data_IF_891660467641
#
_entry.id   IF_891660467641
#
_cell.length_a   1.000
_cell.length_b   1.000
_cell.length_c   1.000
_cell.angle_alpha   90.00
_cell.angle_beta   90.00
_cell.angle_gamma   90.00
#
_symmetry.space_group_name_H-M   'P 1'
#
loop_
_entity.id
_entity.type
_entity.pdbx_description
1 polymer ?
#
# COMPACT_ATOMS: atom_id res chain seq x y z
N UNK A 1 -5.52 -24.64 -6.76
CA UNK A 1 -5.16 -23.61 -7.38
C UNK A 1 -3.47 -23.35 -8.13
N UNK A 2 -3.49 -22.57 -9.61
CA UNK A 2 -2.01 -22.53 -10.35
C UNK A 2 -2.39 -20.96 -10.54
N UNK A 3 -1.57 -20.33 -10.49
CA UNK A 3 -1.67 -18.59 -11.22
C UNK A 3 -2.35 -18.67 -12.69
N UNK A 4 -3.46 -18.21 -12.41
CA UNK A 4 -4.08 -17.29 -13.50
C UNK A 4 -5.09 -18.93 -14.06
N UNK A 5 -5.31 -19.71 -12.96
CA UNK A 5 -6.03 -20.92 -13.09
C UNK A 5 -7.86 -19.95 -13.18
N UNK A 6 -8.79 -21.04 -13.28
CA UNK A 6 -10.23 -19.98 -13.45
C UNK A 6 -10.67 -19.53 -12.17
N UNK A 7 -10.26 -20.43 -11.13
CA UNK A 7 -10.45 -19.95 -9.31
C UNK A 7 -9.91 -18.83 -9.19
N UNK A 8 -8.48 -18.56 -9.46
CA UNK A 8 -7.25 -17.67 -9.39
C UNK A 8 -7.91 -16.43 -9.75
N UNK A 9 -7.97 -16.10 -11.47
CA UNK A 9 -8.43 -15.21 -12.09
C UNK A 9 -9.76 -14.69 -11.30
N UNK A 10 -10.88 -15.23 -11.41
CA UNK A 10 -12.03 -15.18 -10.64
C UNK A 10 -11.94 -14.41 -8.71
N UNK A 11 -10.80 -14.38 -8.45
CA UNK A 11 -10.91 -14.23 -6.81
C UNK A 11 -9.71 -12.78 -7.13
N UNK A 12 -9.27 -12.87 -8.15
CA UNK A 12 -8.70 -11.56 -8.84
C UNK A 12 -9.37 -10.18 -9.08
N UNK A 13 -10.35 -11.30 -10.23
CA UNK A 13 -11.31 -10.05 -10.28
C UNK A 13 -12.40 -9.63 -9.80
N UNK A 14 -12.58 -10.36 -8.36
CA UNK A 14 -13.80 -10.26 -7.45
C UNK A 14 -12.89 -9.22 -6.42
N UNK A 15 -12.25 -9.34 -6.35
CA UNK A 15 -10.96 -8.38 -5.22
C UNK A 15 -11.01 -6.99 -6.00
N UNK A 16 -10.54 -6.80 -7.44
CA UNK A 16 -10.80 -5.83 -8.36
C UNK A 16 -11.92 -5.08 -8.25
N UNK A 17 -12.97 -5.69 -8.38
CA UNK A 17 -13.88 -5.39 -8.84
C UNK A 17 -15.07 -4.76 -7.73
N UNK A 18 -14.75 -5.28 -6.10
CA UNK A 18 -15.35 -4.74 -5.65
C UNK A 18 -14.39 -3.96 -4.83
N UNK A 19 -13.17 -3.63 -4.68
CA UNK A 19 -11.79 -2.29 -4.61
C UNK A 19 -12.52 -1.45 -5.17
N UNK A 20 -12.70 -1.65 -6.59
CA UNK A 20 -13.44 0.01 -7.46
C UNK A 20 -14.80 0.38 -7.17
N UNK A 21 -15.46 -0.70 -6.80
CA UNK A 21 -17.14 -0.40 -6.72
C UNK A 21 -17.20 0.12 -5.13
N UNK A 22 -16.18 -0.27 -3.81
CA UNK A 22 -16.64 -0.17 -2.69
C UNK A 22 -15.62 1.56 -2.55
N UNK A 23 -14.24 2.13 -3.63
CA UNK A 23 -14.21 3.50 -3.37
C UNK A 23 -14.93 4.52 -4.35
N UNK A 24 -15.60 3.63 -5.38
CA UNK A 24 -16.76 4.28 -6.17
C UNK A 24 -17.84 4.88 -5.31
N UNK A 25 -18.41 3.77 -4.46
CA UNK A 25 -19.73 4.71 -3.28
C UNK A 25 -19.67 5.08 -2.01
N UNK A 26 -18.07 5.13 -1.61
CA UNK A 26 -17.52 5.89 -1.00
C UNK A 26 -17.65 7.46 -1.33
N UNK A 27 -16.89 7.37 -2.40
CA UNK A 27 -16.36 9.14 -3.37
C UNK A 27 -17.18 9.66 -3.55
N UNK A 28 -18.74 8.92 -3.95
CA UNK A 28 -19.89 9.64 -4.30
C UNK A 28 -21.05 9.37 -3.04
N UNK A 29 -20.51 9.42 -1.30
CA UNK A 29 -21.33 9.70 -0.72
C UNK A 29 -22.49 8.28 -0.81
N UNK A 30 -22.46 7.43 -1.34
CA UNK A 30 -23.56 6.37 -1.56
C UNK A 30 -23.53 5.28 -0.31
N UNK A 31 -22.39 5.51 -0.02
CA UNK A 31 -22.13 4.39 1.46
C UNK A 31 -21.36 5.33 2.55
N UNK A 32 -21.69 5.69 3.78
CA UNK A 32 -20.78 5.77 4.88
C UNK A 32 -19.58 5.69 4.93
N UNK A 33 -18.60 6.61 5.06
CA UNK A 33 -17.45 6.36 4.93
C UNK A 33 -16.59 5.56 6.61
N UNK A 34 -17.19 5.92 7.51
CA UNK A 34 -17.30 5.33 8.76
C UNK A 34 -17.05 4.00 9.03
N UNK A 35 -18.23 3.59 8.99
CA UNK A 35 -18.62 2.09 9.12
C UNK A 35 -17.70 1.54 8.24
N UNK A 36 -17.20 1.51 7.16
CA UNK A 36 -16.42 1.01 5.89
C UNK A 36 -15.51 0.57 6.33
N UNK A 37 -14.98 1.86 6.93
CA UNK A 37 -13.34 2.22 7.48
C UNK A 37 -13.15 0.78 8.51
N UNK A 38 -14.02 1.13 9.48
CA UNK A 38 -14.15 0.13 11.05
C UNK A 38 -14.51 -1.12 10.39
N UNK A 39 -15.32 -1.38 9.47
CA UNK A 39 -15.43 -2.96 8.75
C UNK A 39 -14.00 -3.48 8.28
N UNK A 40 -13.43 -2.78 7.63
CA UNK A 40 -12.45 -3.25 6.66
C UNK A 40 -11.68 -3.70 7.56
N UNK A 41 -10.93 -2.46 8.88
CA UNK A 41 -10.28 -2.91 10.41
C UNK A 41 -10.54 -3.93 10.92
N UNK A 42 -11.76 -4.16 11.13
CA UNK A 42 -11.63 -5.48 11.99
C UNK A 42 -11.71 -6.48 11.01
N UNK A 43 -12.24 -6.79 9.48
CA UNK A 43 -11.81 -8.05 9.04
C UNK A 43 -10.10 -8.10 9.44
N UNK A 44 -9.74 -6.89 8.97
CA UNK A 44 -8.05 -7.16 8.06
C UNK A 44 -7.53 -7.49 10.24
N UNK A 45 -7.56 -6.66 10.95
CA UNK A 45 -6.98 -7.02 12.18
C UNK A 45 -8.07 -8.17 12.58
N UNK A 46 -9.23 -8.82 12.57
CA UNK A 46 -9.31 -10.65 13.10
C UNK A 46 -8.62 -11.34 12.51
N UNK A 47 -8.68 -11.29 11.16
CA UNK A 47 -7.51 -12.51 9.68
C UNK A 47 -6.23 -12.00 10.55
N UNK A 48 -5.52 -11.04 10.99
CA UNK A 48 -3.87 -11.36 11.37
C UNK A 48 -3.85 -11.31 12.69
N UNK A 49 -4.83 -11.33 13.81
CA UNK A 49 -5.14 -11.94 15.17
C UNK A 49 -5.51 -13.29 15.12
N UNK A 50 -6.17 -13.92 14.27
CA UNK A 50 -6.49 -15.05 14.46
C UNK A 50 -5.39 -15.77 13.68
N UNK A 51 -4.73 -15.68 13.02
CA UNK A 51 -3.57 -16.21 12.77
C UNK A 51 -2.18 -16.15 13.48
N UNK A 52 -2.16 -15.04 14.78
CA UNK A 52 -1.56 -15.16 15.99
C UNK A 52 -1.99 -16.40 17.34
N UNK A 53 -3.48 -16.23 16.85
CA UNK A 53 -3.87 -17.18 17.53
C UNK A 53 -3.73 -19.01 17.02
N UNK A 54 -3.69 -18.80 15.75
CA UNK A 54 -3.28 -20.21 15.40
C UNK A 54 -1.89 -20.79 15.37
N UNK A 55 -1.28 -19.98 14.79
CA UNK A 55 0.32 -19.90 14.84
C UNK A 55 0.83 -19.90 16.13
N UNK A 56 1.05 -18.99 16.79
CA UNK A 56 1.40 -18.73 18.02
C UNK A 56 2.42 -17.51 17.35
N UNK A 57 3.03 -16.47 18.64
CA UNK A 57 4.31 -15.98 17.97
C UNK A 57 5.50 -16.02 18.57
N UNK A 58 6.51 -16.55 17.89
CA UNK A 58 7.67 -17.27 17.98
C UNK A 58 8.93 -16.11 17.52
N UNK A 59 9.73 -16.08 19.03
CA UNK A 59 10.74 -14.85 18.62
C UNK A 59 11.82 -16.20 18.46
N UNK A 60 12.52 -16.04 17.47
CA UNK A 60 12.83 -14.16 16.40
C UNK A 60 12.02 -15.30 15.12
N UNK A 61 11.32 -16.15 14.68
CA UNK A 61 11.18 -16.63 13.66
C UNK A 61 9.91 -16.34 12.78
N UNK A 62 8.86 -16.12 13.83
CA UNK A 62 7.49 -16.16 13.25
C UNK A 62 6.72 -14.80 14.36
N UNK A 63 7.06 -13.59 13.77
CA UNK A 63 6.94 -12.25 13.95
C UNK A 63 6.16 -11.83 12.88
N UNK A 64 5.58 -10.88 13.45
CA UNK A 64 4.70 -10.15 12.33
C UNK A 64 5.48 -9.28 11.54
N UNK A 65 6.69 -9.36 10.89
CA UNK A 65 7.87 -8.67 10.63
C UNK A 65 7.89 -8.78 8.44
N UNK A 66 6.87 -9.55 8.09
CA UNK A 66 6.66 -10.12 6.86
C UNK A 66 6.01 -8.48 6.43
N UNK A 67 6.05 -8.20 5.27
CA UNK A 67 5.77 -6.95 4.39
C UNK A 67 4.16 -6.82 4.72
N UNK A 68 3.25 -8.08 4.31
CA UNK A 68 2.09 -8.08 4.68
C UNK A 68 1.41 -7.84 6.09
N UNK A 69 2.04 -8.45 6.56
CA UNK A 69 1.72 -8.23 7.95
C UNK A 69 1.81 -6.67 8.74
N UNK A 70 3.17 -6.00 8.56
CA UNK A 70 3.27 -4.75 8.67
C UNK A 70 1.94 -4.05 7.94
N UNK A 71 2.05 -3.80 6.92
CA UNK A 71 0.73 -3.75 5.58
C UNK A 71 -0.54 -3.74 6.22
N UNK A 72 -0.78 -4.94 6.38
CA UNK A 72 -2.33 -5.07 7.37
C UNK A 72 -2.09 -4.15 8.19
N UNK A 73 -1.45 -4.31 9.36
CA UNK A 73 -1.73 -3.02 10.58
C UNK A 73 -1.23 -1.54 10.26
N UNK A 74 -0.66 -1.24 9.14
CA UNK A 74 -0.52 0.40 8.36
C UNK A 74 -2.23 0.84 8.05
N UNK A 75 -2.58 -0.49 7.43
CA UNK A 75 -4.07 0.00 6.79
C UNK A 75 -5.39 -0.09 7.72
N UNK A 76 -5.15 -1.24 9.00
CA UNK A 76 -5.89 -1.35 9.88
C UNK A 76 -5.08 0.38 10.98
N UNK A 77 -4.36 0.82 10.80
CA UNK A 77 -4.43 2.39 11.62
C UNK A 77 -4.55 3.08 10.87
N UNK A 78 -4.77 3.61 9.53
CA UNK A 78 -5.43 4.16 8.45
C UNK A 78 -6.46 4.08 8.35
N UNK A 79 -7.54 3.39 9.11
CA UNK A 79 -8.54 2.93 8.43
C UNK A 79 -9.12 3.32 9.97
N UNK A 80 -8.93 3.07 10.67
CA UNK A 80 -9.04 3.86 12.05
C UNK A 80 -9.00 5.08 12.66
N UNK A 81 -7.48 6.20 12.63
CA UNK A 81 -6.77 7.02 12.57
C UNK A 81 -7.12 8.13 11.88
N UNK A 82 -7.26 7.53 10.38
CA UNK A 82 -7.04 8.18 9.45
C UNK A 82 -5.65 8.90 9.15
N UNK A 83 -4.39 8.03 10.00
CA UNK A 83 -3.10 8.73 9.69
C UNK A 83 -2.48 9.31 8.80
N UNK A 84 -2.11 10.23 8.12
CA UNK A 84 -1.36 9.90 6.89
C UNK A 84 -0.42 9.45 6.77
N UNK A 85 0.61 8.98 7.52
CA UNK A 85 2.30 8.27 7.60
C UNK A 85 1.34 6.62 7.13
N UNK A 86 0.34 6.51 8.41
CA UNK A 86 -0.25 5.12 7.94
C UNK A 86 -0.69 4.55 6.26
N UNK A 87 -1.29 5.59 5.98
CA UNK A 87 -1.96 5.86 4.85
C UNK A 87 -0.91 5.36 3.86
N UNK A 88 -0.25 6.14 3.74
CA UNK A 88 1.18 6.26 2.78
C UNK A 88 1.70 4.95 2.78
N UNK A 89 2.54 4.94 3.84
CA UNK A 89 2.69 3.46 3.81
C UNK A 89 1.90 2.22 3.45
N UNK A 90 0.77 2.23 3.71
CA UNK A 90 -0.03 1.36 3.27
C UNK A 90 -0.74 1.41 2.02
N UNK A 91 -0.14 2.34 0.76
CA UNK A 91 -0.69 3.04 -0.36
C UNK A 91 0.58 2.42 -1.21
N UNK A 92 2.17 2.95 -1.02
CA UNK A 92 3.17 2.48 -1.48
C UNK A 92 3.58 1.00 -1.21
N UNK A 93 3.92 0.77 -0.21
CA UNK A 93 4.44 -0.43 0.07
C UNK A 93 3.04 -1.90 0.38
N UNK A 94 2.08 -1.07 0.76
CA UNK A 94 0.98 -1.99 0.92
C UNK A 94 0.55 -3.12 -0.63
N UNK A 95 -0.25 -2.36 -1.40
CA UNK A 95 -0.84 -1.96 -2.60
C UNK A 95 0.47 -2.80 -3.61
N UNK A 96 1.92 -2.18 -3.74
CA UNK A 96 2.79 -2.51 -4.51
C UNK A 96 2.53 -4.64 -4.07
N UNK A 97 3.12 -4.11 -2.34
CA UNK A 97 3.05 -5.75 -2.03
C UNK A 97 2.07 -7.22 -2.14
N UNK A 98 0.86 -6.25 -1.81
CA UNK A 98 -0.51 -7.18 -1.85
C UNK A 98 -0.73 -7.32 -3.17
N UNK A 99 -0.85 -6.49 -4.41
CA UNK A 99 -1.05 -6.50 -5.81
C UNK A 99 0.05 -7.52 -6.38
N UNK A 100 1.61 -8.00 -5.91
CA UNK A 100 2.46 -8.74 -6.68
C UNK A 100 2.16 -9.97 -5.48
N UNK A 101 1.77 -10.14 -4.94
CA UNK A 101 1.89 -11.17 -3.74
C UNK A 101 0.43 -12.05 -4.42
N UNK A 102 -1.01 -11.01 -4.80
CA UNK A 102 -2.05 -11.51 -5.41
C UNK A 102 -1.64 -12.52 -6.89
N UNK A 103 -0.75 -11.70 -7.60
CA UNK A 103 -0.48 -12.44 -8.93
C UNK A 103 0.23 -13.50 -8.83
N UNK A 104 0.88 -13.34 -7.95
CA UNK A 104 1.69 -14.65 -7.88
C UNK A 104 1.67 -15.33 -6.28
N UNK A 105 0.82 -15.77 -6.23
CA UNK A 105 0.77 -16.09 -4.58
C UNK A 105 1.94 -17.16 -4.55
N UNK A 106 2.42 -17.32 -3.22
CA UNK A 106 3.53 -17.80 -2.75
C UNK A 106 3.08 -18.52 -1.62
N UNK A 107 2.16 -19.62 -2.14
CA UNK A 107 1.14 -21.30 -1.28
C UNK A 107 1.95 -22.41 -1.20
N UNK A 108 2.03 -22.82 -0.53
CA UNK A 108 2.84 -24.32 -0.72
C UNK A 108 1.91 -25.32 -1.59
N UNK A 109 2.33 -26.24 -1.87
CA UNK A 109 1.21 -26.92 -3.29
C UNK A 109 0.62 -27.60 -2.73
N UNK A 110 0.27 -28.08 -0.97
CA UNK A 110 -1.00 -28.52 -0.36
C UNK A 110 -1.78 -27.56 -0.24
N UNK A 111 -1.73 -26.24 -0.41
CA UNK A 111 -2.26 -25.41 -0.23
C UNK A 111 -2.98 -24.46 -1.34
N UNK A 112 -2.46 -24.41 -2.80
CA UNK A 112 -2.50 -24.53 -3.63
C UNK A 112 -3.59 -25.62 -4.76
N UNK A 113 -3.34 -27.11 -4.13
CA UNK A 113 -4.08 -27.83 -4.33
C UNK A 113 -5.27 -27.80 -3.33
N UNK A 114 -5.44 -26.94 -2.27
CA UNK A 114 -6.94 -26.76 -1.61
C UNK A 114 -7.19 -25.28 -1.58
N UNK A 115 -7.83 -24.75 -2.01
CA UNK A 115 -8.20 -22.99 -2.39
C UNK A 115 -9.21 -22.79 -1.29
N UNK A 116 -9.96 -23.87 -0.67
CA UNK A 116 -10.91 -23.70 0.50
C UNK A 116 -9.96 -24.19 1.81
N UNK A 117 -8.84 -23.94 1.85
CA UNK A 117 -7.81 -24.22 3.21
C UNK A 117 -8.10 -22.90 3.79
N UNK A 118 -8.10 -23.11 5.61
CA UNK A 118 -7.12 -21.87 6.19
C UNK A 118 -6.12 -20.67 5.67
N UNK A 119 -5.02 -21.30 4.84
CA UNK A 119 -4.36 -20.65 4.50
C UNK A 119 -4.30 -20.10 3.40
N UNK A 120 -4.92 -20.39 2.27
CA UNK A 120 -5.70 -20.13 1.09
C UNK A 120 -6.47 -18.70 1.36
N UNK A 121 -7.62 -18.75 1.99
CA UNK A 121 -8.54 -18.13 2.14
C UNK A 121 -8.10 -16.80 3.28
N UNK A 122 -7.39 -17.15 4.05
CA UNK A 122 -6.53 -16.12 5.22
C UNK A 122 -5.48 -15.48 3.83
N UNK A 123 -4.62 -15.89 3.21
CA UNK A 123 -3.86 -15.24 2.18
C UNK A 123 -4.62 -14.64 1.04
N UNK A 124 -5.77 -14.66 1.04
CA UNK A 124 -6.55 -13.60 -0.35
C UNK A 124 -7.51 -12.47 0.81
N UNK A 125 -8.02 -13.00 1.95
CA UNK A 125 -8.32 -12.38 2.66
C UNK A 125 -7.36 -10.58 3.18
N UNK A 126 -5.65 -11.41 3.53
CA UNK A 126 -4.89 -10.29 3.75
C UNK A 126 -4.47 -9.29 2.76
N UNK A 127 -4.35 -10.00 1.90
CA UNK A 127 -3.69 -9.43 0.17
C UNK A 127 -4.71 -8.50 -0.48
N UNK A 128 -6.20 -9.37 -0.48
CA UNK A 128 -7.33 -8.77 -0.96
C UNK A 128 -7.96 -7.41 -0.34
N UNK A 129 -7.92 -8.04 1.11
CA UNK A 129 -8.36 -6.82 2.05
C UNK A 129 -7.40 -5.45 2.29
N UNK A 130 -6.14 -5.60 2.03
CA UNK A 130 -5.09 -4.34 1.95
C UNK A 130 -5.43 -3.71 0.71
N UNK A 131 -5.91 -4.74 -0.53
CA UNK A 131 -5.78 -3.88 -1.95
C UNK A 131 -7.26 -2.68 -1.80
N UNK A 132 -7.91 -3.83 -1.25
CA UNK A 132 -10.08 -3.29 -0.87
C UNK A 132 -9.52 -1.93 0.05
N UNK A 133 -9.05 -1.95 1.61
CA UNK A 133 -8.99 -0.67 2.30
C UNK A 133 -8.43 0.00 1.66
N UNK A 134 -6.97 0.12 1.16
CA UNK A 134 -6.58 0.89 0.49
C UNK A 134 -6.71 2.06 -0.53
N UNK A 135 -7.74 1.22 -1.54
CA UNK A 135 -8.75 1.52 -2.44
C UNK A 135 -9.35 2.65 -1.60
N UNK A 136 -10.21 1.88 -1.07
CA UNK A 136 -11.32 2.67 -0.21
C UNK A 136 -10.86 4.15 0.08
N UNK A 137 -10.23 3.85 1.03
CA UNK A 137 -9.13 5.02 1.63
C UNK A 137 -8.78 6.33 0.64
N UNK A 138 -7.97 5.61 -0.59
CA UNK A 138 -7.42 6.88 -1.07
C UNK A 138 -7.92 7.17 -2.17
N UNK A 139 -8.60 6.04 -3.28
CA UNK A 139 -9.41 6.38 -4.09
C UNK A 139 -10.77 7.27 -3.65
N UNK A 140 -11.19 6.61 -2.91
CA UNK A 140 -12.24 7.07 -2.22
C UNK A 140 -11.87 8.55 -1.68
N UNK A 141 -11.41 8.93 -1.79
CA UNK A 141 -11.02 10.60 -0.62
C UNK A 141 -11.45 10.30 0.31
N UNK A 142 -11.29 9.87 1.40
CA UNK A 142 -11.05 9.39 2.62
C UNK A 142 -9.47 10.07 3.38
N UNK A 143 -8.48 9.70 2.71
CA UNK A 143 -7.30 10.08 3.34
C UNK A 143 -6.62 10.48 1.81
N UNK A 144 -5.88 11.82 2.13
CA UNK A 144 -5.10 12.08 0.89
C UNK A 144 -3.57 12.22 0.81
N UNK A 145 -2.74 11.56 -0.13
CA UNK A 145 -1.83 11.86 0.12
C UNK A 145 -0.80 13.28 0.04
N UNK A 146 0.04 13.42 1.17
CA UNK A 146 0.34 14.95 1.13
C UNK A 146 1.51 15.36 0.17
N UNK A 147 1.62 16.72 -0.51
CA UNK A 147 3.28 16.42 -0.84
C UNK A 147 4.22 15.76 -0.11
N UNK A 148 5.43 15.53 -1.57
CA UNK A 148 6.24 14.53 -0.80
C UNK A 148 5.90 13.32 -0.64
N UNK A 149 4.69 12.95 -0.42
CA UNK A 149 4.56 11.46 -0.17
C UNK A 149 5.36 10.22 -0.79
N UNK A 150 5.45 10.48 -1.97
CA UNK A 150 6.70 9.27 -2.83
C UNK A 150 7.75 9.09 -2.24
N UNK A 151 8.45 10.80 -1.91
CA UNK A 151 10.25 10.11 -1.19
C UNK A 151 9.54 9.89 0.59
N UNK A 152 8.30 10.20 1.15
CA UNK A 152 8.58 9.42 2.17
C UNK A 152 8.21 8.10 2.14
N UNK A 153 7.41 7.61 1.24
CA UNK A 153 7.12 6.04 1.19
C UNK A 153 8.56 5.62 1.04
N UNK A 154 9.15 6.18 0.15
CA UNK A 154 10.40 5.38 -0.07
C UNK A 154 11.52 5.55 1.12
N UNK A 155 11.14 6.99 1.56
CA UNK A 155 11.74 6.34 2.83
C UNK A 155 11.79 5.45 4.07
N UNK A 156 10.25 5.28 4.21
CA UNK A 156 9.90 4.40 4.76
C UNK A 156 10.02 2.54 4.24
N UNK A 157 9.89 2.58 2.91
CA UNK A 157 10.35 1.31 2.42
C UNK A 157 12.07 1.27 3.19
N UNK A 158 13.03 1.82 2.50
CA UNK A 158 14.04 1.79 2.94
C UNK A 158 14.43 1.63 3.75
N UNK A 159 13.76 2.57 5.42
CA UNK A 159 14.01 2.27 6.65
C UNK A 159 13.59 0.98 6.95
N UNK A 160 12.44 0.71 6.87
CA UNK A 160 12.36 -0.82 7.01
C UNK A 160 12.93 -1.91 6.92
N UNK A 161 13.34 -1.89 5.73
CA UNK A 161 14.46 -2.90 5.08
C UNK A 161 15.44 -2.79 5.70
N UNK A 162 16.10 -1.73 6.25
CA UNK A 162 17.76 -1.58 6.34
C UNK A 162 17.25 -2.47 8.22
N UNK A 163 16.20 -2.15 8.62
CA UNK A 163 16.07 -2.70 10.17
C UNK A 163 15.94 -4.30 10.31
N UNK A 164 15.13 -4.46 9.20
CA UNK A 164 15.03 -5.71 8.78
C UNK A 164 16.03 -6.86 8.52
N UNK A 165 16.94 -5.88 8.04
CA UNK A 165 18.71 -6.65 6.91
C UNK A 165 19.54 -6.59 8.48
N UNK A 166 19.70 -5.64 9.34
CA UNK A 166 19.91 -5.52 11.05
C UNK A 166 19.17 -7.12 11.90
N UNK A 167 17.99 -7.21 11.66
CA UNK A 167 17.37 -8.24 12.38
C UNK A 167 17.49 -9.51 12.23
N UNK A 168 17.63 -9.91 10.50
CA UNK A 168 17.95 -11.12 9.96
C UNK A 168 19.09 -11.35 10.40
N UNK A 169 20.41 -10.30 9.61
CA UNK A 169 21.34 -10.62 10.77
C UNK A 169 22.21 -11.39 11.66
N UNK A 170 21.39 -10.65 12.87
CA UNK A 170 21.61 -10.66 14.20
C UNK A 170 20.75 -11.78 14.62
N UNK A 171 19.42 -12.13 14.05
CA UNK A 171 18.81 -13.63 14.55
C UNK A 171 18.77 -14.70 13.59
N UNK A 172 19.20 -14.33 12.63
CA UNK A 172 19.61 -15.65 11.72
C UNK A 172 18.12 -15.80 11.00
N UNK A 173 17.32 -14.69 10.92
CA UNK A 173 16.07 -15.22 10.15
C UNK A 173 15.55 -14.79 8.90
N UNK A 174 15.01 -14.67 7.56
CA UNK A 174 14.87 -14.41 6.37
C UNK A 174 13.68 -13.33 6.20
N UNK A 175 13.39 -12.40 6.95
CA UNK A 175 12.13 -11.35 7.00
C UNK A 175 12.72 -10.85 5.86
N UNK A 176 11.35 -10.23 4.71
CA UNK A 176 11.71 -10.00 3.65
C UNK A 176 12.82 -10.82 2.33
N UNK A 177 13.13 -11.59 2.50
CA UNK A 177 14.25 -12.11 2.00
C UNK A 177 15.18 -12.03 1.76
N UNK A 178 15.75 -10.94 3.07
CA UNK A 178 16.88 -10.06 2.56
C UNK A 178 18.46 -11.02 2.88
N UNK A 179 17.90 -11.90 3.09
CA UNK A 179 19.38 -12.92 3.72
C UNK A 179 19.46 -14.16 2.52
N UNK A 180 18.13 -14.30 2.04
CA UNK A 180 18.52 -15.38 1.15
C UNK A 180 17.09 -15.30 0.37
N UNK A 181 16.85 -15.90 -0.98
CA UNK A 181 15.14 -16.28 -1.81
C UNK A 181 14.56 -16.69 -1.27
N UNK A 182 13.19 -17.29 -1.61
CA UNK A 182 12.30 -18.20 -0.78
C UNK A 182 12.70 -19.32 -1.50
N UNK A 183 12.16 -20.83 -0.74
CA UNK A 183 12.97 -21.89 -1.04
C UNK A 183 11.63 -22.64 -2.25
N UNK A 184 10.69 -21.82 -2.56
CA UNK A 184 9.94 -21.93 -3.76
C UNK A 184 10.13 -20.95 -4.90
N UNK A 185 9.87 -21.20 -6.22
CA UNK A 185 10.10 -20.41 -7.51
C UNK A 185 9.23 -19.16 -6.83
N UNK A 186 10.22 -17.75 -7.60
CA UNK A 186 9.49 -16.52 -7.15
C UNK A 186 9.94 -15.90 -8.01
N UNK A 187 8.60 -14.31 -8.07
CA UNK A 187 9.62 -13.37 -9.06
C UNK A 187 11.19 -12.83 -8.94
N UNK A 188 11.66 -13.20 -7.50
CA UNK A 188 13.14 -12.58 -6.87
C UNK A 188 13.64 -13.75 -7.99
N UNK A 189 13.90 -14.90 -8.29
CA UNK A 189 14.41 -15.83 -9.14
C UNK A 189 15.18 -15.11 -10.76
N UNK A 190 14.13 -14.13 -11.05
CA UNK A 190 14.42 -13.17 -12.21
C UNK A 190 15.41 -12.05 -11.74
N UNK A 191 15.37 -11.92 -10.56
CA UNK A 191 16.69 -10.43 -10.45
C UNK A 191 18.07 -10.92 -9.76
N UNK A 192 18.13 -12.12 -10.45
CA UNK A 192 19.78 -12.61 -9.90
C UNK A 192 20.54 -12.57 -8.93
N UNK A 193 21.54 -13.14 -8.81
CA UNK A 193 21.59 -13.53 -7.15
C UNK A 193 21.53 -12.78 -6.07
N UNK A 194 21.97 -13.06 -5.21
CA UNK A 194 22.09 -12.73 -3.96
C UNK A 194 23.67 -12.15 -4.39
N UNK A 195 24.33 -10.74 -3.34
CA UNK A 195 22.98 -9.81 -3.28
C UNK A 195 22.23 -8.99 -4.35
N UNK A 196 22.42 -9.19 -5.76
CA UNK A 196 21.97 -8.35 -6.89
C UNK A 196 20.45 -8.33 -6.76
N UNK A 197 19.95 -9.40 -6.26
CA UNK A 197 18.54 -9.00 -6.82
C UNK A 197 17.59 -8.16 -5.64
N UNK A 198 18.75 -7.77 -3.91
CA UNK A 198 18.27 -6.69 -3.46
C UNK A 198 17.43 -5.48 -4.23
N UNK A 199 19.22 -5.43 -4.78
CA UNK A 199 19.50 -3.83 -5.67
C UNK A 199 18.29 -4.28 -6.72
N UNK A 200 18.18 -5.02 -7.76
CA UNK A 200 17.13 -4.79 -8.30
C UNK A 200 15.51 -4.68 -8.06
N UNK A 201 15.48 -6.14 -6.63
CA UNK A 201 14.43 -5.17 -6.22
C UNK A 201 13.98 -3.81 -5.50
N UNK A 202 14.73 -3.12 -5.34
CA UNK A 202 14.88 -1.93 -4.95
C UNK A 202 14.36 -0.98 -6.24
N UNK A 203 15.32 -1.25 -7.31
CA UNK A 203 14.53 -0.52 -8.29
C UNK A 203 13.16 -0.60 -8.90
N UNK A 204 12.77 -1.84 -8.67
CA UNK A 204 11.45 -2.19 -9.23
C UNK A 204 10.45 -1.65 -8.21
N UNK A 205 10.60 -2.00 -6.86
CA UNK A 205 10.09 -1.00 -5.87
C UNK A 205 9.97 0.38 -5.91
N UNK A 206 10.71 1.49 -6.51
CA UNK A 206 11.23 3.00 -7.14
C UNK A 206 9.80 3.06 -8.07
N UNK A 207 10.17 1.90 -9.27
CA UNK A 207 9.23 2.06 -10.09
C UNK A 207 7.58 2.37 -10.14
N UNK A 208 7.42 0.43 -9.19
CA UNK A 208 5.98 0.92 -8.90
C UNK A 208 5.82 2.03 -7.75
N UNK A 209 6.03 2.81 -6.86
CA UNK A 209 6.09 3.25 -6.51
C UNK A 209 5.42 4.64 -7.22
N UNK A 210 6.68 4.81 -8.10
CA UNK A 210 6.44 6.05 -8.88
C UNK A 210 5.41 5.57 -9.85
N UNK A 211 4.84 4.68 -10.04
CA UNK A 211 3.33 4.46 -10.96
C UNK A 211 2.89 4.93 -10.05
N UNK A 212 2.90 4.48 -9.06
CA UNK A 212 1.26 4.61 -7.85
C UNK A 212 1.11 6.24 -7.48
N UNK A 213 2.26 6.74 -7.51
CA UNK A 213 2.08 8.34 -7.44
C UNK A 213 1.86 8.70 -8.49
N UNK A 214 1.55 8.50 -9.91
CA UNK A 214 1.86 9.31 -11.07
C UNK A 214 -0.74 9.89 -10.95
N UNK A 215 -1.50 8.46 -10.22
CA UNK A 215 -2.65 9.33 -10.07
C UNK A 215 -2.82 10.69 -9.19
N UNK A 216 -1.71 10.74 -8.71
CA UNK A 216 -1.74 11.80 -7.49
C UNK A 216 -1.05 12.94 -7.89
N UNK A 217 -0.38 12.95 -9.01
CA UNK A 217 0.73 13.94 -9.08
C UNK A 217 0.04 15.32 -9.18
N UNK A 218 -1.01 15.55 -9.85
CA UNK A 218 -1.40 16.74 -10.35
C UNK A 218 -2.29 17.50 -8.61
N UNK A 219 -2.24 16.89 -7.74
CA UNK A 219 -2.60 17.23 -6.57
C UNK A 219 -1.73 17.62 -5.33
N UNK A 220 -0.18 17.29 -5.71
CA UNK A 220 1.04 17.06 -4.97
C UNK A 220 1.34 18.80 -5.47
N UNK A 221 1.20 19.74 -6.65
CA UNK A 221 1.77 20.77 -6.74
C UNK A 221 1.25 21.61 -5.71
N UNK A 222 2.22 22.20 -5.26
CA UNK A 222 1.99 23.30 -4.03
C UNK A 222 0.94 24.50 -4.49
N UNK A 223 0.53 25.06 -3.97
CA UNK A 223 -0.34 25.90 -4.35
C UNK A 223 -0.58 27.45 -4.24
N UNK A 224 1.06 27.57 -4.48
CA UNK A 224 2.26 28.81 -4.37
C UNK A 224 1.84 29.42 -5.53
N UNK A 225 1.04 28.94 -6.66
CA UNK A 225 1.30 29.77 -8.17
C UNK A 225 -0.18 30.68 -8.27
N UNK A 226 -1.27 30.31 -7.38
CA UNK A 226 -2.43 31.46 -6.98
C UNK A 226 -2.54 32.67 -6.30
N UNK A 227 -1.39 32.98 -5.40
CA UNK A 227 -1.32 33.95 -4.59
C UNK A 227 -0.28 35.18 -5.72
N UNK A 228 0.41 34.64 -5.92
CA UNK A 228 1.11 35.85 -6.91
C UNK A 228 0.67 36.28 -8.46
N UNK A 229 -0.61 35.43 -8.85
CA UNK A 229 -1.59 35.95 -9.61
C UNK A 229 -2.40 37.07 -9.15
N UNK A 230 -3.13 37.28 -7.89
CA UNK A 230 -3.88 38.07 -7.12
C UNK A 230 -3.24 39.10 -7.16
N UNK A 231 -1.73 38.85 -6.29
CA UNK A 231 -1.11 40.48 -5.89
C UNK A 231 -0.77 41.06 -7.38
N UNK A 232 0.05 40.48 -7.95
CA UNK A 232 0.20 41.21 -9.55
C UNK A 232 -1.36 42.01 -10.21
N UNK A 233 -2.38 41.06 -10.19
CA UNK A 233 -3.42 41.83 -10.58
C UNK A 233 -3.93 43.36 -9.26
N UNK A 234 -3.82 42.73 -8.16
CA UNK A 234 -4.16 43.87 -7.34
C UNK A 234 -3.37 45.19 -7.60
N UNK A 235 -2.03 45.01 -7.72
CA UNK A 235 -0.97 46.16 -7.97
C UNK A 235 -1.12 46.95 -9.40
N UNK A 236 -1.81 46.23 -10.49
CA UNK A 236 -2.10 47.27 -11.25
C UNK A 236 -3.48 47.73 -11.28
N UNK A 237 -4.54 47.46 -10.54
CA UNK A 237 -5.78 48.34 -10.37
C UNK A 237 -5.58 49.15 -9.69
N UNK A 238 -4.67 49.62 -8.81
CA UNK A 238 -4.30 50.91 -7.76
C UNK A 238 -3.48 51.93 -8.30
N UNK A 239 -2.55 51.47 -9.58
CA UNK A 239 -1.79 52.41 -10.64
C UNK A 239 -2.63 53.57 -11.51
N UNK A 240 -3.71 52.89 -12.43
CA UNK A 240 -4.21 53.15 -12.52
C UNK A 240 -5.88 54.72 -12.50
N UNK A 241 -5.80 54.38 -11.12
CA UNK A 241 -7.07 55.18 -10.29
C UNK A 241 -5.98 56.79 -10.28
N UNK A 242 -4.92 57.14 -10.22
CA UNK A 242 -4.56 58.09 -9.65
C UNK A 242 -4.61 59.11 -10.73
N UNK A 243 -4.69 58.83 -12.04
CA UNK A 243 -4.36 59.97 -13.53
C UNK A 243 -5.88 61.27 -13.75
N UNK A 244 -6.83 61.02 -12.76
CA UNK A 244 -7.94 61.81 -12.99
C UNK A 244 -8.26 62.99 -12.00
N UNK A 245 -7.46 63.48 -11.55
CA UNK A 245 -7.93 64.51 -10.84
C UNK A 245 -6.87 66.04 -11.18
N UNK A 246 -6.78 66.93 -11.91
CA UNK A 246 -6.18 67.94 -12.27
C UNK A 246 -6.52 68.61 -13.48
N UNK A 247 -7.78 69.13 -13.46
CA UNK A 247 -7.88 70.29 -14.33
C UNK A 247 -9.34 71.12 -13.95
#
# INVERSE_FOLDING_TARGET
MKPFDSVHFSLLLAIAGFAILLAYLVRNQLVPSRPVRIGLALVLAGNELFRYFHYGIQFPDNLPLHLCSISTWMAVIACLTLAPAAGEFAYFEGLAGATLALINPDLPGRVKANPVSYEAIRYFIEHGGIVIAVSALLFGRIVTLRPGALLRGHNMWFAYGMFLLGFNWLFGTNYLYLSRKPLHPSLLDYLGPWPLYLVAGELVAVVLFWLLWLPFRARAAPVEIAATRSESYSSRSTSSGLRLRRR
#
